data_IF_059336099317
#
_entry.id   IF_059336099317
#
_cell.length_a   1.000
_cell.length_b   1.000
_cell.length_c   1.000
_cell.angle_alpha   90.00
_cell.angle_beta   90.00
_cell.angle_gamma   90.00
#
_symmetry.space_group_name_H-M   'P 1'
#
loop_
_entity.id
_entity.type
_entity.pdbx_description
1 polymer ?
#
# COMPACT_ATOMS: atom_id res chain seq x y z
N UNK A 1 -4.30 -24.63 6.09
CA UNK A 1 -3.74 -24.30 6.84
C UNK A 1 -2.45 -23.82 6.33
N UNK A 2 -1.76 -23.04 7.19
CA UNK A 2 -0.73 -21.84 6.87
C UNK A 2 0.13 -21.35 7.65
N UNK A 3 1.37 -22.32 7.28
CA UNK A 3 2.53 -22.50 8.18
C UNK A 3 3.41 -21.48 8.22
N UNK A 4 3.29 -20.77 7.08
CA UNK A 4 4.24 -19.75 6.54
C UNK A 4 4.44 -18.52 6.03
N UNK A 5 3.82 -18.78 4.89
CA UNK A 5 3.27 -17.63 3.53
C UNK A 5 1.95 -18.31 3.19
N UNK A 6 0.89 -17.21 2.64
CA UNK A 6 0.33 -17.53 1.70
C UNK A 6 0.12 -16.04 0.69
N UNK A 7 0.52 -16.00 -0.30
CA UNK A 7 0.78 -14.88 -0.70
C UNK A 7 0.20 -15.15 -2.66
N UNK A 8 -0.23 -14.07 -3.04
CA UNK A 8 -1.18 -13.88 -4.35
C UNK A 8 -2.39 -14.63 -4.64
N UNK A 9 -1.78 -15.62 -5.67
CA UNK A 9 -2.89 -17.03 -5.66
C UNK A 9 -2.83 -17.70 -4.58
N UNK A 10 -1.54 -18.29 -4.12
CA UNK A 10 -1.73 -19.05 -2.64
C UNK A 10 -2.99 -18.55 -1.37
N UNK A 11 -3.16 -17.69 -1.38
CA UNK A 11 -4.26 -16.60 -0.32
C UNK A 11 -5.56 -16.94 -1.19
N UNK A 12 -5.66 -17.09 -2.84
CA UNK A 12 -7.15 -17.46 -2.70
C UNK A 12 -7.06 -18.99 -2.93
N UNK A 13 -6.25 -19.92 -3.12
CA UNK A 13 -6.49 -21.10 -3.00
C UNK A 13 -6.68 -21.07 -1.00
N UNK A 14 -6.07 -20.84 -0.51
CA UNK A 14 -6.52 -20.56 1.21
C UNK A 14 -7.91 -20.47 1.25
N UNK A 15 -8.70 -19.27 0.77
CA UNK A 15 -10.19 -19.33 0.84
C UNK A 15 -10.83 -20.14 0.60
N UNK A 16 -10.64 -21.24 -0.24
CA UNK A 16 -10.97 -22.67 -0.39
C UNK A 16 -11.43 -23.37 0.76
N UNK A 17 -10.93 -23.56 1.77
CA UNK A 17 -10.52 -24.01 2.73
C UNK A 17 -11.65 -24.24 3.57
N UNK A 18 -12.30 -24.96 3.73
CA UNK A 18 -13.84 -25.15 5.02
C UNK A 18 -13.11 -24.30 6.25
N UNK A 19 -12.01 -24.41 6.73
CA UNK A 19 -11.08 -23.58 7.74
C UNK A 19 -9.88 -23.44 7.59
N UNK A 20 -9.45 -22.50 7.86
CA UNK A 20 -8.09 -21.53 7.51
C UNK A 20 -7.50 -21.19 8.63
N UNK A 21 -6.61 -21.84 9.20
CA UNK A 21 -5.67 -22.08 10.48
C UNK A 21 -4.60 -21.30 10.19
N UNK A 22 -3.79 -20.38 10.72
CA UNK A 22 -2.44 -19.48 10.10
C UNK A 22 -1.42 -19.41 11.83
N UNK A 23 -0.11 -20.32 11.53
CA UNK A 23 0.54 -20.39 12.38
C UNK A 23 1.02 -18.74 12.89
N UNK A 24 0.97 -18.48 14.04
CA UNK A 24 1.42 -17.01 14.41
C UNK A 24 2.09 -16.20 13.68
N UNK A 25 3.63 -16.73 13.67
CA UNK A 25 4.60 -16.59 12.71
C UNK A 25 4.19 -16.06 10.64
N UNK A 26 3.29 -16.41 10.61
CA UNK A 26 2.64 -16.63 9.08
C UNK A 26 2.11 -15.22 8.59
N UNK A 27 2.23 -14.93 7.31
CA UNK A 27 1.72 -14.51 6.45
C UNK A 27 0.92 -14.35 5.29
N UNK A 28 -0.45 -13.50 5.35
CA UNK A 28 -1.08 -13.91 4.03
C UNK A 28 -1.02 -12.09 3.24
N UNK A 29 -1.04 -12.27 2.16
CA UNK A 29 -0.82 -11.34 1.06
C UNK A 29 -1.76 -11.29 -0.06
N UNK A 30 -2.39 -10.53 -0.05
CA UNK A 30 -3.51 -10.21 -1.20
C UNK A 30 -3.31 -9.10 -2.50
N UNK A 31 -3.39 -8.93 -3.65
CA UNK A 31 -2.80 -8.05 -4.57
C UNK A 31 -3.80 -8.21 -5.90
N UNK A 32 -4.05 -7.39 -6.57
CA UNK A 32 -4.50 -7.31 -8.30
C UNK A 32 -3.59 -8.47 -8.96
N UNK A 33 -4.67 -9.39 -9.66
CA UNK A 33 -4.26 -10.23 -10.74
C UNK A 33 -2.89 -9.67 -11.40
N UNK A 34 -1.91 -10.16 -11.62
CA UNK A 34 -0.57 -9.27 -13.22
C UNK A 34 -0.96 -10.40 -14.09
N UNK A 35 0.15 -10.18 -15.05
CA UNK A 35 0.45 -11.17 -15.93
C UNK A 35 1.27 -10.20 -16.97
N UNK A 36 2.32 -10.85 -17.77
CA UNK A 36 2.94 -10.16 -18.72
C UNK A 36 2.44 -10.47 -20.28
N UNK A 37 2.35 -9.30 -20.75
CA UNK A 37 1.24 -9.49 -22.37
C UNK A 37 2.23 -8.69 -23.11
N UNK A 38 2.06 -9.59 -24.29
CA UNK A 38 2.86 -8.38 -25.93
C UNK A 38 1.95 -8.56 -26.73
N UNK A 39 1.75 -7.31 -27.75
CA UNK A 39 0.99 -7.53 -28.80
C UNK A 39 0.64 -6.13 -29.41
N UNK A 40 -0.29 -5.93 -29.92
CA UNK A 40 -0.81 -4.37 -30.54
C UNK A 40 -1.85 -3.84 -29.56
N UNK A 41 -2.53 -2.95 -29.98
CA UNK A 41 -3.34 -2.42 -29.06
C UNK A 41 -5.10 -3.18 -28.70
N UNK A 42 -5.31 -4.15 -29.38
CA UNK A 42 -6.16 -4.80 -29.48
C UNK A 42 -5.63 -6.36 -28.18
N UNK A 43 -4.53 -6.42 -28.74
CA UNK A 43 -4.28 -7.65 -27.05
C UNK A 43 -3.88 -7.16 -26.40
N UNK A 44 -3.48 -5.99 -26.09
CA UNK A 44 -3.59 -5.69 -24.74
C UNK A 44 -4.74 -4.92 -24.28
N UNK A 45 -6.03 -4.50 -25.10
CA UNK A 45 -7.21 -4.54 -24.37
C UNK A 45 -8.09 -6.05 -24.14
N UNK A 46 -7.57 -6.99 -24.79
CA UNK A 46 -8.04 -8.14 -23.98
C UNK A 46 -7.34 -8.65 -23.11
N UNK A 47 -6.40 -8.43 -22.75
CA UNK A 47 -5.11 -8.75 -21.80
C UNK A 47 -5.72 -8.09 -21.01
N UNK A 48 -6.36 -7.24 -20.38
CA UNK A 48 -6.73 -6.03 -19.47
C UNK A 48 -8.17 -7.08 -18.93
N UNK A 49 -8.89 -6.91 -19.98
CA UNK A 49 -10.21 -7.33 -19.69
C UNK A 49 -10.66 -8.26 -19.61
N UNK A 50 -9.31 -9.57 -19.48
CA UNK A 50 -9.17 -11.17 -18.63
C UNK A 50 -8.60 -10.81 -17.05
N UNK A 51 -7.94 -9.93 -17.33
CA UNK A 51 -7.35 -9.29 -15.51
C UNK A 51 -8.69 -8.77 -14.99
N UNK A 52 -9.62 -7.65 -15.36
CA UNK A 52 -11.05 -7.57 -14.63
C UNK A 52 -11.56 -8.43 -14.51
N UNK A 53 -11.81 -9.85 -15.45
CA UNK A 53 -12.61 -10.91 -14.94
C UNK A 53 -11.77 -11.88 -13.82
N UNK A 54 -10.92 -12.09 -13.85
CA UNK A 54 -9.99 -12.52 -12.78
C UNK A 54 -9.71 -11.94 -11.56
N UNK A 55 -10.01 -10.63 -11.46
CA UNK A 55 -10.20 -9.62 -10.50
C UNK A 55 -11.60 -10.01 -9.63
N UNK A 56 -12.91 -10.20 -10.78
CA UNK A 56 -14.12 -10.09 -9.95
C UNK A 56 -14.04 -11.44 -9.61
N UNK A 57 -13.67 -12.82 -10.02
CA UNK A 57 -13.81 -13.92 -9.13
C UNK A 57 -12.54 -14.02 -8.16
N UNK A 58 -11.54 -13.18 -8.21
CA UNK A 58 -11.15 -13.38 -6.60
C UNK A 58 -11.37 -12.87 -5.50
N UNK A 59 -12.19 -11.49 -6.07
CA UNK A 59 -13.21 -10.61 -5.13
C UNK A 59 -14.17 -11.62 -4.59
N UNK A 60 -14.96 -12.23 -5.53
CA UNK A 60 -15.96 -13.08 -4.98
C UNK A 60 -15.37 -14.38 -3.81
N UNK A 61 -14.23 -15.00 -4.37
CA UNK A 61 -13.58 -15.98 -3.20
C UNK A 61 -13.53 -15.09 -1.91
N UNK A 62 -12.90 -13.91 -2.17
CA UNK A 62 -12.46 -13.37 -0.84
C UNK A 62 -14.14 -12.95 0.29
N UNK A 63 -14.64 -12.24 -0.72
CA UNK A 63 -16.11 -11.73 -0.29
C UNK A 63 -17.24 -13.00 -0.01
N UNK A 64 -16.98 -14.28 -0.19
CA UNK A 64 -17.37 -15.32 0.18
C UNK A 64 -17.30 -15.84 1.57
N UNK A 65 -15.33 -15.67 2.01
CA UNK A 65 -14.75 -16.13 2.87
C UNK A 65 -14.77 -15.05 3.85
N UNK A 66 -14.60 -13.49 3.42
CA UNK A 66 -14.47 -12.36 4.76
C UNK A 66 -15.89 -12.06 5.25
N UNK A 67 -16.69 -12.10 4.35
CA UNK A 67 -18.11 -11.08 4.67
C UNK A 67 -17.51 -9.49 3.96
N UNK A 68 -16.40 -8.87 3.80
CA UNK A 68 -16.75 -7.81 3.48
C UNK A 68 -16.59 -7.62 2.46
N UNK A 69 -17.27 -6.26 2.21
CA UNK A 69 -18.16 -5.58 1.12
C UNK A 69 -17.25 -5.83 -0.07
N UNK A 70 -17.41 -5.86 -1.96
CA UNK A 70 -16.08 -6.14 -3.00
C UNK A 70 -15.84 -4.47 -3.03
N UNK A 71 -15.78 -3.29 -2.77
CA UNK A 71 -15.06 -2.31 -2.38
C UNK A 71 -13.92 -2.27 -1.61
N UNK A 72 -14.16 -2.74 0.12
CA UNK A 72 -12.82 -3.07 0.62
C UNK A 72 -11.99 -3.82 0.50
N UNK A 73 -12.55 -4.82 -0.36
CA UNK A 73 -11.47 -5.81 -1.16
C UNK A 73 -11.12 -5.40 -2.23
N UNK A 74 -11.53 -4.53 -3.21
CA UNK A 74 -10.78 -4.13 -4.26
C UNK A 74 -9.48 -2.67 -3.84
N UNK A 75 -9.74 -1.98 -2.74
CA UNK A 75 -8.96 -1.28 -2.15
C UNK A 75 -8.03 -1.94 -1.21
N UNK A 76 -8.20 -3.26 -0.53
CA UNK A 76 -7.38 -3.77 -0.03
C UNK A 76 -6.03 -4.64 -1.44
N UNK A 77 -6.47 -4.86 -2.17
CA UNK A 77 -5.92 -5.26 -3.51
C UNK A 77 -5.24 -4.26 -3.99
N UNK A 78 -5.87 -3.35 -4.15
CA UNK A 78 -5.47 -1.75 -5.05
C UNK A 78 -4.13 -1.26 -4.14
N UNK A 79 -4.05 -1.85 -2.77
CA UNK A 79 -2.93 -1.95 -1.89
C UNK A 79 -1.74 -2.06 -1.83
N UNK A 80 -2.12 -3.73 -1.94
CA UNK A 80 -1.08 -4.84 -1.59
C UNK A 80 -0.82 -4.70 -0.53
N UNK A 81 -1.72 -5.34 -0.39
CA UNK A 81 -1.61 -5.66 1.25
C UNK A 81 -1.31 -6.86 1.92
N UNK A 82 -0.36 -6.97 2.97
CA UNK A 82 0.00 -8.03 3.78
C UNK A 82 -0.42 -7.61 5.36
N UNK A 83 -0.63 -8.88 5.75
CA UNK A 83 -1.23 -9.41 7.06
C UNK A 83 -0.87 -10.18 7.90
N UNK A 84 -0.72 -10.32 9.12
CA UNK A 84 -0.12 -11.26 9.71
C UNK A 84 -1.40 -11.93 10.23
N UNK A 85 -1.28 -13.13 10.80
CA UNK A 85 -2.09 -14.51 11.10
C UNK A 85 -3.54 -13.72 12.48
N UNK A 86 -3.38 -12.76 13.04
CA UNK A 86 -4.32 -11.99 13.87
C UNK A 86 -5.03 -10.89 12.63
N UNK A 87 -4.26 -9.39 12.10
CA UNK A 87 -5.45 -9.36 11.17
C UNK A 87 -5.80 -9.71 10.04
N UNK A 88 -5.33 -11.15 9.71
CA UNK A 88 -6.33 -12.30 8.67
C UNK A 88 -7.32 -12.96 9.58
N UNK A 89 -7.38 -13.54 10.77
CA UNK A 89 -8.10 -13.35 11.45
C UNK A 89 -9.59 -12.04 12.14
N UNK A 90 -9.02 -10.92 11.83
CA UNK A 90 -9.79 -10.18 11.94
C UNK A 90 -10.44 -9.81 10.89
N UNK A 91 -10.13 -9.35 10.22
CA UNK A 91 -10.61 -9.40 8.28
C UNK A 91 -11.45 -10.59 7.76
N UNK A 92 -11.34 -11.74 8.44
CA UNK A 92 -12.04 -13.27 7.95
C UNK A 92 -11.41 -13.82 7.38
N UNK A 93 -10.18 -13.66 6.82
CA UNK A 93 -9.57 -14.14 6.08
C UNK A 93 -8.81 -15.46 6.76
N UNK A 94 -8.87 -15.90 8.10
CA UNK A 94 -8.37 -16.89 8.61
C UNK A 94 -9.30 -16.83 9.94
N UNK A 95 -9.57 -18.31 10.13
CA UNK A 95 -10.80 -18.77 11.33
C UNK A 95 -9.73 -18.77 12.89
N UNK A 96 -9.00 -18.53 12.60
CA UNK A 96 -7.90 -18.83 14.22
C UNK A 96 -6.36 -18.85 13.97
N UNK A 97 -5.49 -19.14 14.88
CA UNK A 97 -4.34 -19.41 14.61
C UNK A 97 -3.84 -21.37 15.21
N UNK A 98 -2.83 -21.60 14.58
CA UNK A 98 -2.31 -22.89 14.39
C UNK A 98 -1.89 -22.90 15.83
N UNK A 99 -2.84 -23.54 16.99
CA UNK A 99 -2.09 -24.10 18.38
C UNK A 99 -0.64 -25.03 18.22
N UNK A 100 0.43 -24.05 18.48
CA UNK A 100 1.92 -24.76 18.48
C UNK A 100 2.23 -25.19 19.75
N UNK A 101 2.89 -25.75 20.21
CA UNK A 101 2.85 -26.33 21.74
C UNK A 101 4.29 -26.13 21.97
N UNK A 102 4.84 -25.65 21.51
CA UNK A 102 6.48 -24.88 21.25
C UNK A 102 6.14 -23.33 21.31
N UNK A 103 5.17 -22.88 21.11
CA UNK A 103 5.79 -21.40 20.48
C UNK A 103 4.33 -20.91 20.90
N UNK A 104 3.76 -21.02 22.46
CA UNK A 104 2.74 -20.22 23.28
C UNK A 104 3.32 -18.09 23.56
N UNK A 105 4.18 -18.11 23.45
CA UNK A 105 5.08 -16.69 23.54
C UNK A 105 5.06 -15.97 22.32
N UNK A 106 3.87 -15.88 21.41
CA UNK A 106 3.84 -15.09 20.33
C UNK A 106 3.21 -13.77 20.31
N UNK A 107 3.73 -12.96 20.65
CA UNK A 107 3.04 -11.13 21.14
C UNK A 107 1.89 -11.12 19.74
N UNK A 108 0.70 -10.85 20.94
CA UNK A 108 -0.66 -10.60 20.25
C UNK A 108 -1.04 -9.37 19.35
N UNK A 109 0.14 -9.01 18.76
CA UNK A 109 -0.04 -7.79 17.82
C UNK A 109 -0.68 -8.13 16.53
N UNK A 110 -1.88 -6.91 16.22
CA UNK A 110 -2.52 -7.17 15.40
C UNK A 110 -1.87 -6.16 13.98
N UNK A 111 -1.16 -6.72 12.83
CA UNK A 111 -0.85 -5.54 11.52
C UNK A 111 -1.00 -6.18 10.44
N UNK A 112 -1.19 -4.66 9.76
CA UNK A 112 -0.87 -5.24 8.19
C UNK A 112 -0.13 -3.62 7.38
N UNK A 113 0.46 -4.09 6.43
CA UNK A 113 1.24 -2.70 5.90
C UNK A 113 0.82 -3.28 4.43
N UNK A 114 0.47 -1.78 3.74
CA UNK A 114 0.64 -1.92 2.34
C UNK A 114 1.41 -1.23 1.66
N UNK A 115 1.93 -1.72 0.88
CA UNK A 115 2.66 -1.49 -0.06
C UNK A 115 3.10 0.12 -0.83
N UNK A 116 1.48 0.49 -1.25
CA UNK A 116 1.01 1.39 -1.55
C UNK A 116 0.70 2.59 -0.38
N UNK A 117 0.59 2.32 0.32
CA UNK A 117 0.95 2.95 1.97
C UNK A 117 2.19 3.55 2.10
N UNK A 118 3.07 2.43 2.24
CA UNK A 118 4.89 2.77 2.17
C UNK A 118 5.31 3.24 1.29
N UNK A 119 4.82 3.60 0.30
CA UNK A 119 5.48 4.35 -1.07
C UNK A 119 4.86 6.05 -0.51
N UNK A 120 3.76 6.24 -0.52
CA UNK A 120 3.04 7.30 -0.17
C UNK A 120 3.88 8.12 0.99
N UNK A 121 4.40 7.72 2.26
CA UNK A 121 5.02 7.87 2.96
C UNK A 121 7.00 8.28 2.75
N UNK A 122 7.07 7.41 2.21
CA UNK A 122 8.49 7.51 1.50
C UNK A 122 8.85 8.93 0.45
N UNK A 123 7.56 9.16 -0.47
CA UNK A 123 7.69 10.26 -1.46
C UNK A 123 7.18 11.56 -0.46
N UNK A 124 6.39 11.11 0.73
CA UNK A 124 6.22 12.85 1.39
C UNK A 124 7.53 12.88 2.48
N UNK A 125 8.55 11.95 2.75
CA UNK A 125 9.18 12.74 3.88
C UNK A 125 10.16 12.90 2.59
N UNK A 126 10.09 12.64 0.75
CA UNK A 126 11.65 12.92 0.56
C UNK A 126 10.85 14.54 -0.22
N UNK A 127 10.00 14.75 -0.66
CA UNK A 127 9.17 16.21 -1.35
C UNK A 127 9.71 16.93 0.70
N UNK A 128 9.07 16.68 1.85
CA UNK A 128 9.42 17.40 2.88
C UNK A 128 11.02 17.84 3.17
N UNK A 129 11.94 17.15 2.94
CA UNK A 129 13.44 17.22 2.96
C UNK A 129 13.62 17.98 1.70
N UNK A 130 13.48 17.97 0.19
CA UNK A 130 13.69 19.05 -0.62
C UNK A 130 12.96 20.45 -0.42
N UNK A 131 11.73 20.64 0.38
CA UNK A 131 11.14 21.57 0.79
C UNK A 131 12.47 22.02 1.46
N UNK A 132 12.69 21.56 2.64
CA UNK A 132 13.37 21.65 3.95
C UNK A 132 14.82 22.61 2.87
N UNK A 133 15.26 21.52 2.42
CA UNK A 133 16.47 21.55 1.40
C UNK A 133 16.49 23.35 1.02
N UNK A 134 15.72 22.99 -0.17
CA UNK A 134 15.03 24.27 -0.94
C UNK A 134 14.89 25.76 0.23
N UNK A 135 14.25 25.46 1.15
CA UNK A 135 14.40 26.62 2.20
C UNK A 135 15.42 26.77 3.02
N UNK A 136 16.54 25.91 3.14
CA UNK A 136 17.92 26.09 4.22
C UNK A 136 18.94 26.38 3.02
N UNK A 137 18.57 26.36 1.55
CA UNK A 137 19.76 26.96 0.53
C UNK A 137 19.40 28.94 0.23
N UNK A 138 18.20 28.90 1.17
CA UNK A 138 18.04 30.12 0.73
C UNK A 138 19.34 31.01 1.52
N UNK A 139 20.45 31.41 0.97
CA UNK A 139 20.93 32.66 1.78
C UNK A 139 19.75 33.77 1.98
N UNK A 140 20.25 34.43 3.63
CA UNK A 140 19.22 35.58 3.69
C UNK A 140 19.89 36.42 2.66
N UNK A 141 19.74 36.76 0.96
CA UNK A 141 19.71 38.02 1.00
C UNK A 141 18.76 39.40 1.54
N UNK A 142 19.81 40.15 2.18
CA UNK A 142 19.02 40.97 2.79
C UNK A 142 18.67 41.53 1.59
N UNK A 143 17.11 41.45 1.70
CA UNK A 143 16.36 42.31 0.80
C UNK A 143 16.28 43.60 1.04
N UNK A 144 17.33 44.88 0.78
CA UNK A 144 17.07 46.14 1.02
C UNK A 144 15.45 46.90 1.53
N UNK A 145 15.77 47.31 2.34
CA UNK A 145 14.21 48.20 2.34
C UNK A 145 13.51 49.14 1.34
N UNK A 146 12.02 48.78 1.46
CA UNK A 146 11.74 49.88 0.50
C UNK A 146 12.40 51.32 0.65
N UNK A 147 12.39 51.34 2.00
CA UNK A 147 13.04 53.35 1.69
C UNK A 147 14.09 53.46 1.36
N UNK A 148 15.22 52.28 1.32
CA UNK A 148 16.94 52.40 1.02
C UNK A 148 16.35 52.54 -0.75
N UNK A 149 15.82 51.82 -1.57
CA UNK A 149 15.22 51.67 -2.68
C UNK A 149 14.96 52.82 -2.97
N UNK A 150 14.21 53.75 -2.44
CA UNK A 150 13.36 54.47 -2.91
C UNK A 150 14.86 55.92 -2.55
N UNK A 151 15.63 55.72 -1.64
CA UNK A 151 17.06 56.69 -0.90
C UNK A 151 17.48 55.97 -2.92
N UNK A 152 17.89 55.44 -3.01
CA UNK A 152 19.21 55.44 -4.66
C UNK A 152 18.10 55.84 -5.17
N UNK A 153 16.73 55.25 -5.67
CA UNK A 153 16.23 55.90 -6.95
C UNK A 153 16.02 57.34 -6.95
N UNK A 154 16.19 58.28 -5.62
CA UNK A 154 16.02 59.80 -5.89
C UNK A 154 17.45 60.11 -6.02
N UNK A 155 18.67 59.48 -6.08
CA UNK A 155 20.23 59.91 -6.01
C UNK A 155 20.60 59.76 -7.82
N UNK A 156 19.65 59.03 -8.35
CA UNK A 156 19.70 58.98 -10.01
C UNK A 156 18.30 59.77 -10.77
N UNK A 157 17.98 60.23 -10.30
CA UNK A 157 16.90 61.45 -11.03
C UNK A 157 17.79 62.71 -11.77
N UNK A 158 17.78 63.08 -12.66
CA UNK A 158 18.56 63.85 -13.14
C UNK A 158 18.09 65.76 -12.43
N UNK A 159 18.59 66.59 -11.82
CA UNK A 159 17.95 67.52 -11.21
C UNK A 159 17.45 68.80 -12.61
#
# INVERSE_FOLDING_TARGET
KIDGIAASAASVIAMAGTTVLMAPTALLMIHNPMTVAWGDHQDMQKAAGMLGEVKQSIINAYELRTGLNREQLSTLMDSETWMNAHKAIELGFADALLADEKRATATDHSFAYSSKTAQVALLNKIVEKQDRRARGSGKKEKSASFDELEKRLNLIKPQ
#
